data_IF_049093254783
#
_entry.id   IF_049093254783
#
_cell.length_a   1.000
_cell.length_b   1.000
_cell.length_c   1.000
_cell.angle_alpha   90.00
_cell.angle_beta   90.00
_cell.angle_gamma   90.00
#
_symmetry.space_group_name_H-M   'P 1'
#
loop_
_entity.id
_entity.type
_entity.pdbx_description
1 polymer ?
#
# COMPACT_ATOMS: atom_id res chain seq x y z
N UNK A 1 -7.78 24.17 -47.66
CA UNK A 1 -9.32 24.21 -47.31
C UNK A 1 -9.13 24.65 -45.69
N UNK A 2 -9.79 26.45 -45.72
CA UNK A 2 -9.90 26.80 -44.75
C UNK A 2 -10.87 27.06 -43.53
N UNK A 3 -11.03 26.43 -42.66
CA UNK A 3 -11.78 26.36 -40.96
C UNK A 3 -11.78 27.42 -40.86
N UNK A 4 -12.97 27.98 -40.95
CA UNK A 4 -13.53 29.36 -40.23
C UNK A 4 -14.04 29.18 -39.27
N UNK A 5 -13.56 29.80 -38.15
CA UNK A 5 -14.40 29.43 -36.68
C UNK A 5 -15.18 30.79 -36.38
N UNK A 6 -16.27 30.31 -36.49
CA UNK A 6 -17.39 32.07 -36.12
C UNK A 6 -16.98 32.52 -34.65
N UNK A 7 -17.18 33.68 -34.46
CA UNK A 7 -16.57 34.21 -34.03
C UNK A 7 -18.15 34.42 -32.65
N UNK A 8 -18.40 33.94 -32.04
CA UNK A 8 -19.96 33.80 -31.60
C UNK A 8 -19.58 34.12 -29.63
N UNK A 9 -20.07 36.05 -29.11
CA UNK A 9 -19.55 36.37 -28.47
C UNK A 9 -19.46 36.29 -27.09
N UNK A 10 -19.24 35.31 -26.50
CA UNK A 10 -18.77 35.28 -24.99
C UNK A 10 -18.26 36.54 -24.33
N UNK A 11 -19.35 37.39 -23.79
CA UNK A 11 -19.20 38.38 -23.04
C UNK A 11 -17.94 38.48 -22.34
N UNK A 12 -16.69 39.15 -22.39
CA UNK A 12 -15.17 39.36 -21.97
C UNK A 12 -15.96 39.51 -20.33
N UNK A 13 -15.69 38.77 -19.11
CA UNK A 13 -15.90 39.07 -18.10
C UNK A 13 -14.36 39.60 -17.65
N UNK A 14 -14.21 41.19 -16.88
CA UNK A 14 -13.54 41.91 -16.52
C UNK A 14 -13.13 41.44 -15.44
N UNK A 15 -12.44 40.82 -15.50
CA UNK A 15 -11.59 40.16 -13.79
C UNK A 15 -11.13 41.37 -12.90
N UNK A 16 -11.01 42.58 -13.21
CA UNK A 16 -10.54 43.17 -12.32
C UNK A 16 -11.73 43.75 -11.33
N UNK A 17 -12.81 43.38 -11.55
CA UNK A 17 -13.70 43.67 -10.55
C UNK A 17 -13.12 42.94 -8.99
N UNK A 18 -13.34 43.82 -7.41
CA UNK A 18 -12.80 42.93 -6.66
C UNK A 18 -12.88 42.18 -6.22
N UNK A 19 -12.77 40.62 -6.20
CA UNK A 19 -12.70 39.58 -6.22
C UNK A 19 -13.22 39.43 -4.39
N UNK A 20 -12.93 40.65 -3.67
CA UNK A 20 -12.50 40.59 -2.40
C UNK A 20 -13.99 41.42 -1.71
N UNK A 21 -15.20 41.24 -2.28
CA UNK A 21 -16.68 41.62 -1.88
C UNK A 21 -17.56 40.41 -2.23
N UNK A 22 -17.33 39.75 -3.05
CA UNK A 22 -18.03 38.86 -3.45
C UNK A 22 -17.53 37.36 -2.46
N UNK A 23 -16.40 37.36 -1.81
CA UNK A 23 -16.10 36.51 -1.08
C UNK A 23 -16.35 36.98 0.23
N UNK A 24 -16.70 37.74 0.41
CA UNK A 24 -17.97 38.59 1.88
C UNK A 24 -18.96 38.52 1.97
N UNK A 25 -19.35 38.25 0.83
CA UNK A 25 -21.49 37.97 0.55
C UNK A 25 -21.16 36.57 0.40
N UNK A 26 -20.46 35.39 0.76
CA UNK A 26 -20.80 34.06 0.30
C UNK A 26 -20.18 33.94 1.56
N UNK A 27 -19.57 33.83 2.31
CA UNK A 27 -19.23 33.24 3.72
C UNK A 27 -20.28 32.92 4.04
N UNK A 28 -21.40 32.11 4.07
CA UNK A 28 -21.52 31.64 4.82
C UNK A 28 -21.51 32.07 5.94
N UNK A 29 -22.42 32.84 7.10
CA UNK A 29 -22.13 33.36 8.09
C UNK A 29 -21.54 32.25 9.28
N UNK A 30 -20.26 32.86 9.90
CA UNK A 30 -19.68 32.64 11.62
C UNK A 30 -20.58 31.74 12.28
N UNK A 31 -21.79 31.54 12.50
CA UNK A 31 -22.55 31.14 13.18
C UNK A 31 -22.61 29.61 13.22
N UNK A 32 -22.16 28.69 13.89
CA UNK A 32 -22.26 27.43 14.18
C UNK A 32 -21.53 26.63 13.18
N UNK A 33 -20.14 26.49 12.46
CA UNK A 33 -19.59 25.49 12.97
C UNK A 33 -19.68 24.70 13.98
N UNK A 34 -20.59 23.47 13.83
CA UNK A 34 -20.24 22.66 15.15
C UNK A 34 -19.39 22.14 15.08
N UNK A 35 -18.23 22.19 15.82
CA UNK A 35 -16.87 21.48 15.92
C UNK A 35 -17.04 19.89 16.05
N UNK A 36 -17.27 18.93 14.93
CA UNK A 36 -17.50 17.83 14.70
C UNK A 36 -16.92 17.40 16.24
N UNK A 37 -17.28 16.42 17.25
CA UNK A 37 -16.64 15.77 18.38
C UNK A 37 -15.67 15.23 17.22
N UNK A 38 -14.34 15.26 18.45
CA UNK A 38 -13.15 13.98 18.19
C UNK A 38 -13.82 13.27 18.22
N UNK A 39 -13.12 11.70 17.27
CA UNK A 39 -13.67 10.37 17.49
C UNK A 39 -13.34 10.04 18.48
N UNK A 40 -14.24 9.00 19.46
CA UNK A 40 -14.21 7.89 20.27
C UNK A 40 -13.03 7.25 20.25
N UNK A 41 -12.40 7.41 21.12
CA UNK A 41 -10.84 6.45 21.22
C UNK A 41 -11.22 5.28 21.80
N UNK A 42 -10.93 3.94 21.19
CA UNK A 42 -10.73 2.47 21.93
C UNK A 42 -9.73 1.74 21.98
N UNK A 43 -9.72 0.89 22.41
CA UNK A 43 -8.43 -0.09 22.45
C UNK A 43 -9.07 -0.79 21.37
N UNK A 44 -7.91 -1.14 20.66
CA UNK A 44 -7.76 -2.61 19.16
C UNK A 44 -6.76 -3.46 19.67
N UNK A 45 -7.07 -4.19 19.19
CA UNK A 45 -5.99 -5.58 19.25
C UNK A 45 -6.26 -6.41 18.43
N UNK A 46 -5.28 -6.66 17.98
CA UNK A 46 -4.87 -7.87 17.21
C UNK A 46 -3.58 -8.21 17.02
N UNK A 47 -3.04 -9.41 16.19
CA UNK A 47 -2.01 -10.05 16.22
C UNK A 47 -0.99 -9.55 15.12
N UNK A 48 0.16 -9.21 15.55
CA UNK A 48 0.57 -8.13 13.98
C UNK A 48 2.06 -8.99 14.17
N UNK A 49 2.21 -9.73 13.06
CA UNK A 49 3.49 -10.37 13.00
C UNK A 49 4.30 -11.24 13.82
N UNK A 50 2.78 -11.91 14.43
CA UNK A 50 3.13 -13.07 15.55
C UNK A 50 3.20 -12.57 16.72
N UNK A 51 3.00 -11.03 16.60
CA UNK A 51 3.30 -10.41 18.24
C UNK A 51 1.96 -9.99 19.04
N UNK A 52 0.98 -10.15 19.69
CA UNK A 52 -0.13 -9.60 20.14
C UNK A 52 0.33 -8.18 20.31
N UNK A 53 -0.70 -7.28 19.77
CA UNK A 53 -0.77 -5.77 20.10
C UNK A 53 -1.98 -5.37 20.77
N UNK A 54 -1.65 -4.31 21.49
CA UNK A 54 -2.92 -3.48 21.88
C UNK A 54 -2.73 -1.89 22.09
N UNK A 55 -3.54 -1.68 21.44
CA UNK A 55 -2.89 0.45 21.12
C UNK A 55 -4.47 1.14 21.26
N UNK A 56 -4.26 1.86 21.66
CA UNK A 56 -5.12 3.22 21.85
C UNK A 56 -5.62 3.95 20.53
N UNK A 57 -6.76 3.58 20.14
CA UNK A 57 -6.79 4.22 18.16
C UNK A 57 -8.22 5.04 18.23
N UNK A 58 -8.34 5.89 17.53
CA UNK A 58 -9.28 6.56 17.39
C UNK A 58 -10.04 5.41 16.57
N UNK A 59 -11.80 5.51 16.41
CA UNK A 59 -12.95 5.06 15.99
C UNK A 59 -12.79 4.36 14.70
N UNK A 60 -11.95 5.98 13.81
CA UNK A 60 -12.42 6.12 12.21
C UNK A 60 -10.68 5.59 12.08
N UNK A 61 -10.05 5.27 12.68
CA UNK A 61 -8.72 5.17 12.38
C UNK A 61 -8.27 3.97 11.33
N UNK A 62 -7.70 4.53 10.12
CA UNK A 62 -7.58 3.07 9.18
C UNK A 62 -6.20 2.66 9.71
N UNK A 63 -6.01 1.58 9.21
CA UNK A 63 -5.43 0.44 9.46
C UNK A 63 -3.82 0.71 8.81
N UNK A 64 -3.50 1.37 7.92
CA UNK A 64 -2.15 2.17 7.79
C UNK A 64 -1.68 3.03 8.66
N UNK A 65 -2.41 3.69 9.32
CA UNK A 65 -2.31 4.77 10.35
C UNK A 65 -1.80 3.89 11.49
N UNK A 66 -2.32 3.14 12.03
CA UNK A 66 -2.13 2.53 13.02
C UNK A 66 -1.10 1.27 13.00
N UNK A 67 -0.54 0.58 12.51
CA UNK A 67 0.12 -0.21 11.71
C UNK A 67 1.24 0.77 11.73
N UNK A 68 1.37 2.15 10.73
CA UNK A 68 2.81 2.87 11.16
C UNK A 68 3.40 3.67 11.88
N UNK A 69 1.81 3.93 13.16
CA UNK A 69 2.26 4.96 13.56
C UNK A 69 2.17 4.78 15.37
N UNK A 70 1.46 3.31 15.30
CA UNK A 70 1.32 2.81 16.94
C UNK A 70 2.21 1.62 17.09
N UNK A 71 2.44 0.86 15.55
CA UNK A 71 2.64 -0.47 15.66
C UNK A 71 4.13 -0.32 15.45
N UNK A 72 4.80 0.39 14.29
CA UNK A 72 5.76 1.02 14.25
C UNK A 72 6.44 -0.08 13.14
N UNK A 73 5.24 -0.94 12.02
CA UNK A 73 5.68 -1.66 10.78
C UNK A 73 5.79 -0.50 9.54
N UNK A 74 7.19 -0.22 9.51
CA UNK A 74 7.00 1.08 8.32
C UNK A 74 7.50 0.46 7.26
N UNK A 75 7.23 -0.89 7.05
CA UNK A 75 7.49 -2.03 5.69
C UNK A 75 6.03 -1.19 4.64
N UNK A 76 4.67 -1.09 5.36
CA UNK A 76 3.92 -0.57 5.27
C UNK A 76 4.10 0.69 4.76
N UNK A 77 3.80 1.09 3.21
CA UNK A 77 3.82 2.35 2.52
C UNK A 77 2.68 3.39 2.47
N UNK A 78 2.48 4.51 2.49
CA UNK A 78 1.86 5.24 2.00
C UNK A 78 1.95 5.58 0.58
N UNK A 79 1.65 5.39 -0.23
CA UNK A 79 1.33 5.85 -2.00
C UNK A 79 0.29 6.82 -2.32
N UNK A 80 -0.63 6.44 -1.87
CA UNK A 80 -2.12 7.27 -3.00
C UNK A 80 -3.09 7.73 -1.65
N UNK A 81 -3.04 7.22 -0.95
CA UNK A 81 -5.02 6.76 -0.18
C UNK A 81 -5.75 6.95 -0.56
N UNK A 82 -5.75 6.55 -2.07
CA UNK A 82 -6.98 5.93 -3.13
C UNK A 82 -7.01 4.64 -3.36
N UNK A 83 -6.58 3.72 -2.85
CA UNK A 83 -6.65 2.11 -3.13
C UNK A 83 -5.58 2.25 -4.45
N UNK A 84 -5.16 2.81 -5.12
CA UNK A 84 -4.61 2.63 -6.33
C UNK A 84 -3.13 2.24 -6.46
N UNK A 85 -2.41 2.89 -5.69
CA UNK A 85 -1.33 1.87 -5.44
C UNK A 85 -0.70 1.17 -5.24
N UNK A 86 -1.55 0.41 -4.26
CA UNK A 86 -0.96 -1.24 -3.86
C UNK A 86 -0.14 -0.90 -2.83
N UNK A 87 0.82 0.61 -2.65
CA UNK A 87 2.20 -0.12 -1.44
C UNK A 87 1.82 -0.25 -0.39
N UNK A 88 0.40 0.02 0.40
CA UNK A 88 -0.14 -0.27 1.80
C UNK A 88 -0.66 -2.21 1.95
N UNK A 89 -0.75 -2.53 1.00
CA UNK A 89 -0.90 -4.21 0.91
C UNK A 89 -0.33 -4.93 2.48
N UNK A 90 -0.83 -5.48 3.27
CA UNK A 90 -0.42 -6.36 4.12
C UNK A 90 -1.75 -7.51 4.18
N UNK A 91 -0.87 -8.58 5.10
CA UNK A 91 -2.12 -9.94 4.94
C UNK A 91 -2.98 -9.71 6.17
N UNK A 92 -4.52 -10.07 5.66
CA UNK A 92 -5.43 -10.21 7.07
C UNK A 92 -6.16 -11.35 6.78
N UNK A 93 -5.75 -12.09 8.16
CA UNK A 93 -6.36 -13.53 7.90
C UNK A 93 -5.86 -14.56 6.73
N UNK A 94 -4.53 -14.21 5.87
CA UNK A 94 -4.10 -14.84 5.07
C UNK A 94 -4.69 -14.27 3.38
N UNK A 95 -5.02 -12.87 3.81
CA UNK A 95 -5.97 -12.24 2.48
C UNK A 95 -5.33 -11.09 2.11
N UNK A 96 -4.45 -10.44 1.15
CA UNK A 96 -4.18 -9.50 0.76
C UNK A 96 -4.97 -8.06 0.96
N UNK A 97 -4.81 -7.40 1.38
CA UNK A 97 -5.97 -5.89 1.43
C UNK A 97 -5.26 -4.91 1.85
N UNK A 98 -5.97 -3.60 1.28
CA UNK A 98 -5.26 -2.20 1.32
C UNK A 98 -5.99 -1.72 2.70
N UNK A 99 -4.27 -1.60 3.32
CA UNK A 99 -4.82 -0.89 4.56
C UNK A 99 -4.98 0.29 4.59
N UNK A 100 -4.85 0.96 3.95
CA UNK A 100 -5.39 2.26 3.50
C UNK A 100 -6.60 2.49 3.21
N UNK A 101 -7.27 1.40 2.88
CA UNK A 101 -9.19 1.10 2.71
C UNK A 101 -9.60 0.57 3.52
N UNK A 102 -9.04 0.16 4.87
CA UNK A 102 -9.43 -0.66 5.66
C UNK A 102 -10.01 0.14 7.23
N UNK A 103 -10.43 0.18 7.34
CA UNK A 103 -10.71 0.61 9.47
C UNK A 103 -10.04 -0.39 10.04
N UNK A 104 -9.08 -0.31 10.67
CA UNK A 104 -8.55 -1.04 12.17
C UNK A 104 -9.84 -1.48 12.95
N UNK A 105 -10.91 -0.51 13.18
CA UNK A 105 -12.23 -1.70 14.23
C UNK A 105 -12.63 -2.85 12.83
N UNK A 106 -12.55 -3.11 12.08
CA UNK A 106 -13.12 -3.71 11.45
C UNK A 106 -11.91 -5.32 10.71
N UNK A 107 -10.60 -4.97 11.20
CA UNK A 107 -9.32 -6.43 11.73
C UNK A 107 -9.39 -6.56 12.89
N UNK A 108 -10.62 -6.16 13.96
CA UNK A 108 -9.96 -6.33 15.22
C UNK A 108 -9.63 -7.81 15.91
N UNK A 109 -8.82 -7.93 16.22
CA UNK A 109 -8.64 -9.63 17.05
C UNK A 109 -8.28 -10.80 15.20
N UNK A 110 -8.02 -10.04 14.25
CA UNK A 110 -7.29 -10.63 13.40
C UNK A 110 -5.78 -10.74 13.13
N UNK A 111 -5.60 -11.80 12.65
CA UNK A 111 -3.88 -12.04 12.11
C UNK A 111 -3.83 -10.92 11.19
N UNK A 112 -2.42 -10.19 11.38
CA UNK A 112 -2.01 -9.31 10.35
C UNK A 112 -0.67 -9.69 10.10
N UNK A 113 -0.56 -9.59 8.88
CA UNK A 113 1.52 -9.92 8.65
C UNK A 113 2.02 -8.91 7.54
N UNK A 114 2.65 -8.06 7.90
CA UNK A 114 3.30 -7.06 7.12
C UNK A 114 4.48 -7.67 6.46
N UNK A 115 5.03 -7.21 5.31
CA UNK A 115 6.51 -7.34 4.69
C UNK A 115 7.20 -7.97 5.87
N UNK A 116 7.37 -7.07 6.97
CA UNK A 116 8.60 -7.84 8.09
C UNK A 116 8.32 -9.36 8.53
N UNK A 117 7.20 -9.10 9.01
CA UNK A 117 6.68 -10.64 8.98
C UNK A 117 6.56 -11.96 7.97
N UNK A 118 7.36 -11.38 7.06
CA UNK A 118 7.40 -12.64 6.25
C UNK A 118 8.90 -13.29 6.16
N UNK A 119 9.94 -12.56 6.76
CA UNK A 119 11.34 -13.16 7.12
C UNK A 119 10.94 -13.81 8.57
N UNK A 120 12.16 -14.79 8.54
CA UNK A 120 12.04 -15.49 10.13
C UNK A 120 13.29 -15.32 10.89
N UNK A 121 13.22 -14.29 11.66
CA UNK A 121 14.31 -13.52 12.16
C UNK A 121 15.31 -13.52 11.08
N UNK A 122 16.55 -13.52 11.16
CA UNK A 122 17.31 -12.92 9.80
C UNK A 122 17.35 -14.04 8.65
N UNK A 123 16.70 -14.67 8.28
CA UNK A 123 16.30 -15.62 7.03
C UNK A 123 14.92 -14.75 6.43
N UNK A 124 15.58 -14.22 5.26
CA UNK A 124 14.51 -13.90 4.19
C UNK A 124 13.47 -14.74 4.22
N UNK A 125 12.39 -14.82 3.45
CA UNK A 125 11.17 -15.92 3.22
C UNK A 125 11.80 -15.39 1.15
N UNK A 126 11.81 -16.66 0.69
CA UNK A 126 11.72 -16.62 -0.49
C UNK A 126 11.76 -15.73 -1.79
N UNK A 127 10.62 -15.25 -1.40
CA UNK A 127 10.20 -13.94 -2.14
C UNK A 127 11.13 -12.88 -1.74
N UNK A 128 11.09 -12.66 -1.09
CA UNK A 128 12.35 -11.34 -0.58
C UNK A 128 13.99 -11.66 -0.98
N UNK A 129 14.14 -12.75 -1.32
CA UNK A 129 15.54 -12.95 -1.53
C UNK A 129 15.18 -13.21 -3.37
N UNK A 130 14.66 -13.52 -3.59
CA UNK A 130 14.41 -13.49 -5.15
C UNK A 130 14.21 -12.24 -5.60
N UNK A 131 13.59 -11.14 -4.78
CA UNK A 131 13.08 -9.83 -5.08
C UNK A 131 14.84 -9.10 -5.39
N UNK A 132 15.65 -9.13 -3.94
CA UNK A 132 17.09 -8.71 -3.97
C UNK A 132 17.97 -9.32 -5.23
N UNK A 133 17.57 -10.41 -5.67
CA UNK A 133 18.54 -11.06 -6.45
C UNK A 133 18.06 -10.90 -7.81
N UNK A 134 17.17 -11.09 -8.46
CA UNK A 134 16.26 -10.70 -10.02
C UNK A 134 16.13 -9.38 -10.21
N UNK A 135 16.68 -7.88 -8.98
CA UNK A 135 16.69 -6.89 -9.00
C UNK A 135 15.25 -6.42 -9.28
N UNK A 136 14.21 -7.36 -8.56
CA UNK A 136 12.57 -6.70 -8.24
C UNK A 136 12.09 -5.30 -7.31
N UNK A 137 13.44 -4.92 -6.99
CA UNK A 137 13.80 -4.37 -6.15
C UNK A 137 14.45 -2.90 -6.56
N UNK A 138 14.28 -1.58 -6.63
CA UNK A 138 14.75 -0.60 -7.09
C UNK A 138 15.36 0.83 -5.79
N UNK A 139 13.79 1.58 -6.32
CA UNK A 139 13.87 2.71 -4.78
C UNK A 139 12.99 1.92 -3.78
N UNK A 140 12.61 0.89 -3.83
CA UNK A 140 12.22 -0.15 -2.42
C UNK A 140 11.05 0.26 -2.14
N UNK A 141 9.84 1.49 -2.56
CA UNK A 141 8.91 1.86 -1.70
C UNK A 141 7.46 1.22 -2.23
N UNK A 142 7.80 0.58 -4.27
CA UNK A 142 6.48 -0.47 -3.99
C UNK A 142 6.59 -1.45 -3.72
N UNK A 143 7.81 -2.44 -3.32
CA UNK A 143 8.30 -3.41 -3.15
C UNK A 143 7.62 -4.21 -1.93
N UNK A 144 7.44 -3.66 -0.90
CA UNK A 144 6.37 -4.33 0.32
C UNK A 144 5.39 -4.97 -0.22
N UNK A 145 4.16 -3.44 -0.90
CA UNK A 145 3.31 -4.77 -1.40
C UNK A 145 3.15 -5.42 -2.55
N UNK A 146 4.21 -5.66 -3.22
CA UNK A 146 4.50 -6.87 -4.17
C UNK A 146 4.89 -7.79 -3.75
N UNK A 147 5.58 -7.71 -2.64
CA UNK A 147 6.29 -9.28 -1.95
C UNK A 147 4.76 -9.89 -1.00
N UNK A 148 4.21 -8.84 -0.38
CA UNK A 148 2.98 -9.22 0.28
C UNK A 148 1.71 -9.72 -0.63
N UNK A 149 1.39 -9.30 -2.13
CA UNK A 149 0.60 -9.59 -3.14
C UNK A 149 0.95 -10.78 -3.50
N UNK A 150 2.56 -11.21 -3.90
CA UNK A 150 3.14 -12.07 -4.60
C UNK A 150 2.99 -13.39 -3.31
N UNK A 151 3.52 -13.05 -2.51
CA UNK A 151 3.41 -14.25 -1.29
C UNK A 151 2.24 -14.62 -1.44
N UNK A 152 0.82 -14.08 -0.95
CA UNK A 152 -0.60 -14.49 -0.98
C UNK A 152 -1.12 -15.33 -2.94
N UNK A 153 -0.21 -14.76 -4.20
CA UNK A 153 -0.28 -15.84 -4.27
C UNK A 153 0.41 -17.19 -4.54
N UNK A 154 1.59 -17.45 -4.11
CA UNK A 154 2.14 -18.13 -3.97
C UNK A 154 2.25 -19.69 -2.99
N UNK A 155 1.11 -18.85 -2.01
CA UNK A 155 0.22 -19.17 -0.71
C UNK A 155 -0.89 -20.41 -1.33
N UNK A 156 -1.50 -20.00 -2.30
CA UNK A 156 -2.78 -20.85 -2.90
C UNK A 156 -2.17 -21.07 -3.89
N UNK A 157 -0.82 -20.66 -4.65
CA UNK A 157 -0.30 -21.50 -6.23
C UNK A 157 0.52 -21.78 -6.51
N UNK A 158 1.77 -22.24 -6.15
CA UNK A 158 3.22 -23.03 -6.42
C UNK A 158 3.63 -23.02 -7.59
N UNK A 159 2.70 -23.27 -8.22
CA UNK A 159 3.09 -23.17 -9.98
C UNK A 159 2.35 -22.15 -10.71
N UNK A 160 2.45 -20.41 -11.08
CA UNK A 160 1.76 -19.54 -11.21
C UNK A 160 2.20 -19.46 -12.39
N UNK A 161 1.33 -19.64 -13.93
CA UNK A 161 1.54 -19.18 -15.08
C UNK A 161 1.71 -17.54 -15.03
N UNK A 162 2.35 -17.02 -16.04
CA UNK A 162 2.75 -15.56 -16.10
C UNK A 162 1.56 -14.72 -16.40
N UNK A 163 0.30 -15.10 -16.58
CA UNK A 163 -1.00 -14.62 -16.39
C UNK A 163 -1.08 -14.10 -15.01
N UNK A 164 -1.35 -15.35 -14.46
CA UNK A 164 -1.60 -15.55 -13.20
C UNK A 164 -1.05 -14.44 -11.94
N UNK A 165 0.50 -14.52 -12.43
CA UNK A 165 1.34 -13.51 -11.41
C UNK A 165 0.75 -11.85 -11.80
N UNK A 166 0.82 -11.57 -13.14
CA UNK A 166 0.33 -10.18 -13.68
C UNK A 166 -0.86 -9.99 -13.25
N UNK A 167 -1.94 -11.09 -12.88
CA UNK A 167 -2.97 -10.31 -12.30
C UNK A 167 -2.84 -10.35 -10.66
N UNK A 168 -2.24 -11.06 -10.20
CA UNK A 168 -1.98 -11.16 -8.68
C UNK A 168 -1.31 -9.41 -8.19
N UNK A 169 -0.73 -8.85 -9.21
CA UNK A 169 0.15 -7.76 -9.16
C UNK A 169 -0.39 -6.87 -9.77
N UNK A 170 -1.46 -6.29 -10.49
CA UNK A 170 -2.26 -6.03 -11.02
C UNK A 170 -2.49 -4.60 -10.21
N UNK A 171 -2.80 -5.07 -8.78
CA UNK A 171 -3.34 -3.78 -7.85
C UNK A 171 -1.83 -3.30 -7.99
N UNK A 172 -0.36 -3.16 -7.91
CA UNK A 172 0.42 -2.71 -7.51
C UNK A 172 1.30 -2.02 -8.17
N UNK A 173 1.39 -0.86 -7.89
CA UNK A 173 2.16 0.47 -9.29
C UNK A 173 3.43 0.29 -9.04
N UNK A 174 4.74 0.13 -10.06
CA UNK A 174 5.83 0.57 -9.83
C UNK A 174 6.37 1.37 -11.08
N UNK A 175 7.34 2.52 -10.78
CA UNK A 175 7.66 3.61 -11.35
C UNK A 175 8.86 3.33 -11.53
N UNK A 176 9.58 1.93 -11.26
CA UNK A 176 10.98 1.97 -11.45
C UNK A 176 11.26 0.29 -12.40
N UNK A 177 11.01 -0.63 -12.17
CA UNK A 177 11.40 -1.47 -12.50
C UNK A 177 10.61 -1.88 -13.68
N UNK A 178 10.21 -1.33 -14.57
CA UNK A 178 8.86 -1.86 -15.72
C UNK A 178 8.28 -2.96 -15.39
N UNK A 179 7.82 -3.68 -14.33
CA UNK A 179 7.67 -4.63 -13.62
C UNK A 179 7.98 -6.52 -14.27
N UNK A 180 9.06 -6.13 -15.30
CA UNK A 180 10.02 -7.73 -15.77
C UNK A 180 10.37 -8.64 -14.63
N UNK A 181 11.62 -7.90 -13.79
CA UNK A 181 12.62 -8.31 -12.83
C UNK A 181 11.23 -8.55 -11.80
N UNK A 182 9.73 -8.05 -11.65
CA UNK A 182 9.11 -8.27 -10.44
C UNK A 182 8.36 -10.07 -10.69
N UNK A 183 8.30 -10.10 -11.94
CA UNK A 183 7.38 -11.21 -12.93
C UNK A 183 9.00 -12.43 -12.11
N UNK A 184 10.16 -12.04 -12.90
CA UNK A 184 11.02 -12.82 -12.75
C UNK A 184 11.29 -13.40 -11.35
N UNK A 185 11.41 -12.35 -10.11
CA UNK A 185 11.62 -12.66 -8.80
C UNK A 185 10.45 -13.44 -8.44
N UNK A 186 9.13 -13.54 -8.72
CA UNK A 186 7.94 -13.88 -8.30
C UNK A 186 7.86 -15.56 -9.22
N UNK A 187 8.47 -15.74 -10.07
CA UNK A 187 8.66 -16.87 -10.82
C UNK A 187 9.90 -17.77 -10.43
N UNK A 188 10.53 -17.43 -9.54
CA UNK A 188 12.30 -17.92 -8.73
C UNK A 188 11.48 -18.25 -7.36
N UNK A 189 10.85 -17.26 -6.87
CA UNK A 189 10.32 -17.53 -5.63
C UNK A 189 9.47 -18.61 -5.60
N UNK A 190 8.48 -18.80 -6.64
CA UNK A 190 7.91 -20.31 -6.91
C UNK A 190 8.55 -21.50 -7.38
N UNK A 191 9.87 -21.01 -8.06
CA UNK A 191 10.53 -22.31 -8.14
C UNK A 191 11.08 -23.19 -6.56
N UNK A 192 11.61 -22.14 -5.99
CA UNK A 192 11.95 -22.35 -4.48
C UNK A 192 10.83 -23.06 -4.01
N UNK A 193 9.84 -22.38 -4.03
CA UNK A 193 8.52 -23.39 -3.08
C UNK A 193 8.22 -24.56 -3.96
N UNK A 194 8.50 -24.78 -4.86
CA UNK A 194 8.64 -26.08 -5.29
C UNK A 194 9.72 -27.14 -4.92
N UNK A 195 10.80 -26.44 -4.59
CA UNK A 195 12.15 -27.36 -4.70
C UNK A 195 12.93 -27.89 -5.25
N UNK A 196 12.17 -27.14 -6.38
CA UNK A 196 13.64 -27.04 -7.69
C UNK A 196 14.57 -25.98 -8.14
N UNK A 197 14.86 -25.23 -6.93
CA UNK A 197 16.04 -24.77 -6.65
C UNK A 197 16.25 -24.42 -5.02
N UNK A 198 17.27 -24.39 -4.75
CA UNK A 198 17.67 -23.73 -3.17
C UNK A 198 17.77 -22.11 -3.16
N UNK A 199 17.12 -21.90 -2.09
CA UNK A 199 17.35 -20.51 -1.62
C UNK A 199 18.95 -19.92 -1.42
N UNK A 200 19.12 -18.68 -1.36
CA UNK A 200 20.58 -18.33 -1.72
C UNK A 200 20.28 -18.42 0.04
N UNK A 201 21.81 -18.82 -0.14
CA UNK A 201 22.21 -18.50 1.51
C UNK A 201 22.59 -16.95 2.07
N UNK A 202 21.78 -16.43 3.28
CA UNK A 202 22.12 -15.65 3.91
C UNK A 202 23.04 -14.95 3.24
N UNK A 203 23.41 -13.51 2.62
CA UNK A 203 24.61 -13.19 2.70
C UNK A 203 25.42 -13.02 4.19
N UNK A 204 26.66 -13.10 4.23
CA UNK A 204 27.09 -13.69 5.23
C UNK A 204 27.26 -11.87 5.37
N UNK A 205 26.87 -11.39 6.88
CA UNK A 205 26.97 -10.19 7.21
C UNK A 205 28.84 -9.44 6.82
N UNK A 206 29.20 -8.49 6.32
CA UNK A 206 30.47 -7.78 5.76
C UNK A 206 31.23 -7.53 7.02
N UNK A 207 30.00 -6.94 8.16
CA UNK A 207 30.41 -6.25 9.66
C UNK A 207 30.49 -7.18 10.54
N UNK A 208 31.69 -7.27 10.79
CA UNK A 208 32.01 -7.86 12.49
C UNK A 208 31.08 -6.67 13.58
#
# INVERSE_FOLDING_TARGET
MSCCFSNSGIPYVDMRAPLRRLWRQNMVGSEHIEMIPSPKKKVWSAEVNGTPVEVLVPSNAVLLDVLRDKVGTLGVKRGCDLGTCGCCTVMVDGNPRLSCLCLAGQVEGSIITTVEGLADGAHLAPIQSCFAEHGGSQCGFCTPGFLISAQALLNENDSPTDKEIACAIEGNLCRCTGYQQIIDSIKGAAAIHRGEVEAAAPASDPHP
#
